data_IF_225052925952
#
_entry.id   IF_225052925952
#
_cell.length_a   1.000
_cell.length_b   1.000
_cell.length_c   1.000
_cell.angle_alpha   90.00
_cell.angle_beta   90.00
_cell.angle_gamma   90.00
#
_symmetry.space_group_name_H-M   'P 1'
#
loop_
_entity.id
_entity.type
_entity.pdbx_description
1 polymer ?
#
# COMPACT_ATOMS: atom_id res chain seq x y z
N UNK A 1 -25.69 2.65 5.59
CA UNK A 1 -25.12 2.52 4.20
C UNK A 1 -23.41 3.20 4.42
N UNK A 2 -22.28 2.37 4.64
CA UNK A 2 -21.07 3.31 4.94
C UNK A 2 -20.75 3.73 3.65
N UNK A 3 -20.17 5.04 3.83
CA UNK A 3 -19.71 5.57 2.53
C UNK A 3 -18.60 4.84 1.60
N UNK A 4 -18.60 4.67 0.20
CA UNK A 4 -17.70 4.38 -0.20
C UNK A 4 -15.75 4.61 0.04
N UNK A 5 -15.31 3.73 0.01
CA UNK A 5 -13.72 3.54 0.75
C UNK A 5 -13.02 3.20 -0.64
N UNK A 6 -11.55 4.22 -0.70
CA UNK A 6 -10.28 3.93 -1.32
C UNK A 6 -9.56 3.11 -1.13
N UNK A 7 -8.86 2.10 -1.38
CA UNK A 7 -7.45 1.82 -0.66
C UNK A 7 -6.38 2.20 -1.26
N UNK A 8 -5.50 2.83 -0.18
CA UNK A 8 -4.26 3.19 -0.80
C UNK A 8 -3.16 1.91 -1.53
N UNK A 9 -3.01 2.11 -2.08
CA UNK A 9 -2.21 1.02 -3.49
C UNK A 9 -0.60 0.77 -2.71
N UNK A 10 -0.46 1.86 -2.09
CA UNK A 10 1.13 2.04 -1.28
C UNK A 10 0.92 1.05 0.01
N UNK A 11 -0.05 1.63 0.97
CA UNK A 11 -0.11 1.04 2.60
C UNK A 11 -1.04 0.08 2.92
N UNK A 12 -1.75 -0.26 2.10
CA UNK A 12 -3.22 -0.88 1.89
C UNK A 12 -4.78 -0.13 2.80
N UNK A 13 -4.23 1.29 3.17
CA UNK A 13 -5.30 1.74 4.26
C UNK A 13 -6.49 2.16 3.39
N UNK A 14 -7.78 2.09 3.97
CA UNK A 14 -8.76 2.77 3.50
C UNK A 14 -9.09 4.44 3.65
N UNK A 15 -9.15 4.98 2.77
CA UNK A 15 -9.38 6.58 2.94
C UNK A 15 -11.05 6.90 1.82
N UNK A 16 -11.43 7.85 2.07
CA UNK A 16 -12.38 8.08 1.45
C UNK A 16 -12.17 8.89 0.00
N UNK A 17 -13.26 8.89 -0.93
CA UNK A 17 -12.91 9.28 -2.56
C UNK A 17 -12.01 10.36 -2.36
N UNK A 18 -12.39 11.39 -1.70
CA UNK A 18 -11.33 12.57 -1.55
C UNK A 18 -10.03 12.44 -0.95
N UNK A 19 -10.28 12.35 0.07
CA UNK A 19 -9.26 12.39 1.24
C UNK A 19 -7.93 10.91 0.35
N UNK A 20 -7.73 10.72 -0.78
CA UNK A 20 -7.01 9.22 -1.37
C UNK A 20 -6.58 9.91 -2.06
N UNK A 21 -6.62 11.55 -2.96
CA UNK A 21 -5.92 12.10 -3.47
C UNK A 21 -4.94 12.80 -2.74
N UNK A 22 -4.94 13.90 -1.25
CA UNK A 22 -4.18 14.43 -0.51
C UNK A 22 -3.17 13.18 0.24
N UNK A 23 -3.92 11.96 -0.23
CA UNK A 23 -2.87 10.64 0.87
C UNK A 23 -1.63 10.14 -0.16
N UNK A 24 -1.92 10.02 -1.51
CA UNK A 24 -1.18 9.06 -1.93
C UNK A 24 -0.13 9.54 -2.37
N UNK A 25 0.30 10.92 -2.94
CA UNK A 25 1.16 11.95 -2.71
C UNK A 25 2.48 11.80 -1.27
N UNK A 26 1.79 11.91 -0.24
CA UNK A 26 2.45 11.90 1.04
C UNK A 26 2.97 10.41 1.09
N UNK A 27 2.01 9.38 0.72
CA UNK A 27 2.45 8.45 1.30
C UNK A 27 3.52 7.75 0.28
N UNK A 28 3.62 8.22 -1.02
CA UNK A 28 4.54 7.60 -2.00
C UNK A 28 6.05 8.29 -1.83
N UNK A 29 5.93 10.04 -1.43
CA UNK A 29 6.97 10.62 -0.98
C UNK A 29 8.05 9.84 0.26
N UNK A 30 6.51 9.39 1.39
CA UNK A 30 7.32 8.66 2.57
C UNK A 30 8.15 7.71 2.48
N UNK A 31 7.63 6.56 1.23
CA UNK A 31 7.79 5.08 0.33
C UNK A 31 8.79 5.59 0.23
N UNK A 32 9.46 6.38 -0.93
CA UNK A 32 10.50 7.06 -1.26
C UNK A 32 11.39 7.13 -0.68
N UNK A 33 11.17 7.72 0.91
CA UNK A 33 12.20 8.19 1.64
C UNK A 33 12.50 7.30 2.38
N UNK A 34 12.16 5.88 2.75
CA UNK A 34 12.33 5.06 3.28
C UNK A 34 13.36 3.66 2.18
N UNK A 35 12.63 3.73 0.91
CA UNK A 35 13.51 2.91 -0.16
C UNK A 35 14.80 3.70 -0.34
N UNK A 36 15.11 4.74 -0.51
CA UNK A 36 16.18 5.57 -0.51
C UNK A 36 17.29 5.34 0.26
N UNK A 37 16.81 5.11 1.87
CA UNK A 37 17.55 4.97 2.47
C UNK A 37 18.25 3.60 2.70
N UNK A 38 17.58 2.56 1.95
CA UNK A 38 18.11 1.22 1.80
C UNK A 38 19.25 1.44 0.76
N UNK A 39 20.41 0.08 1.08
CA UNK A 39 21.34 -0.44 -0.02
C UNK A 39 20.67 -0.44 -1.24
N UNK A 40 21.20 -0.22 -2.34
CA UNK A 40 20.61 -0.26 -3.79
C UNK A 40 20.17 -1.83 -4.40
N UNK A 41 20.76 -3.13 -3.89
CA UNK A 41 20.05 -4.33 -4.07
C UNK A 41 18.95 -4.51 -2.90
N UNK A 42 18.45 -3.86 -2.25
CA UNK A 42 17.56 -4.35 -0.99
C UNK A 42 16.18 -2.95 -1.28
N UNK A 43 16.52 -1.96 -2.06
CA UNK A 43 15.43 -1.34 -2.74
C UNK A 43 14.51 -1.73 -3.61
N UNK A 44 13.29 -1.77 -3.13
CA UNK A 44 11.89 -1.80 -4.18
C UNK A 44 11.46 -1.28 -5.12
N UNK A 45 11.29 -1.95 -6.16
CA UNK A 45 10.17 -1.08 -7.06
C UNK A 45 9.37 -0.34 -6.75
N UNK A 46 8.86 1.03 -7.47
CA UNK A 46 8.23 1.69 -6.88
C UNK A 46 6.82 1.04 -7.31
N UNK A 47 5.82 1.28 -6.34
CA UNK A 47 4.18 0.72 -6.31
C UNK A 47 3.97 1.83 -8.05
N UNK A 48 2.97 0.64 -8.31
CA UNK A 48 2.56 0.93 -9.66
C UNK A 48 1.04 1.75 -9.20
N UNK A 49 0.47 2.55 -9.49
CA UNK A 49 -0.84 3.28 -9.11
C UNK A 49 -1.81 1.94 -10.23
N UNK A 50 -2.09 1.51 -10.09
CA UNK A 50 -3.58 0.78 -10.27
C UNK A 50 -4.23 1.54 -11.95
N UNK A 51 -4.06 1.79 -12.72
CA UNK A 51 -4.26 2.30 -13.97
C UNK A 51 -6.16 2.24 -13.98
N UNK A 52 -6.87 3.20 -14.10
CA UNK A 52 -8.36 3.03 -14.13
C UNK A 52 -8.93 3.44 -14.92
N UNK A 53 -9.20 2.25 -16.09
CA UNK A 53 -9.74 2.38 -17.65
C UNK A 53 -11.05 2.82 -17.11
N UNK A 54 -11.54 3.77 -17.65
CA UNK A 54 -13.26 4.65 -17.39
C UNK A 54 -13.94 3.91 -18.05
N UNK A 55 -14.28 2.66 -18.14
CA UNK A 55 -15.62 2.30 -18.66
C UNK A 55 -16.33 3.31 -19.20
N UNK A 56 -16.44 3.92 -20.14
CA UNK A 56 -17.52 4.32 -20.90
C UNK A 56 -18.90 3.81 -21.29
N UNK A 57 -19.68 3.57 -19.78
CA UNK A 57 -21.35 3.45 -20.48
C UNK A 57 -22.21 3.71 -18.97
N UNK A 58 -21.98 4.26 -17.73
CA UNK A 58 -22.96 3.62 -17.21
C UNK A 58 -22.22 4.97 -15.67
N UNK A 59 -21.08 5.13 -15.89
CA UNK A 59 -21.08 6.34 -14.52
C UNK A 59 -20.85 5.41 -13.20
N UNK A 60 -20.31 4.04 -13.18
CA UNK A 60 -20.52 3.36 -12.17
C UNK A 60 -18.62 2.67 -11.63
N UNK A 61 -18.19 2.95 -10.92
CA UNK A 61 -16.56 2.69 -11.07
C UNK A 61 -17.01 1.18 -10.41
N UNK A 62 -16.66 0.22 -10.84
CA UNK A 62 -16.59 -1.29 -10.34
C UNK A 62 -15.22 -0.77 -9.18
N UNK A 63 -15.54 0.19 -8.31
CA UNK A 63 -14.51 0.28 -6.59
C UNK A 63 -14.25 -1.32 -5.98
N UNK A 64 -15.13 -1.98 -6.56
CA UNK A 64 -14.25 -3.78 -5.41
C UNK A 64 -13.32 -4.01 -6.56
N UNK A 65 -12.86 -4.06 -7.55
CA UNK A 65 -12.27 -4.12 -8.65
C UNK A 65 -10.59 -3.55 -8.52
N UNK A 66 -10.89 -2.11 -8.05
CA UNK A 66 -10.35 -0.88 -7.88
C UNK A 66 -9.77 -1.35 -6.56
N UNK A 67 -10.41 -1.28 -5.89
CA UNK A 67 -9.52 -1.49 -4.37
C UNK A 67 -9.10 -2.87 -4.35
N UNK A 68 -9.32 -3.87 -4.78
CA UNK A 68 -8.81 -5.22 -5.11
C UNK A 68 -7.39 -5.17 -5.68
N UNK A 69 -7.35 -4.66 -6.80
CA UNK A 69 -6.20 -3.93 -7.81
C UNK A 69 -4.88 -3.42 -6.64
N UNK A 70 -5.72 -2.37 -5.97
CA UNK A 70 -4.66 -1.80 -5.11
C UNK A 70 -4.15 -2.26 -3.53
N UNK A 71 -5.14 -3.12 -3.14
CA UNK A 71 -4.93 -4.07 -2.33
C UNK A 71 -3.41 -5.11 -2.28
N UNK A 72 -4.12 -5.78 -3.64
CA UNK A 72 -2.50 -6.64 -4.40
C UNK A 72 -1.32 -5.68 -4.55
N UNK A 73 -1.63 -4.54 -5.25
CA UNK A 73 -0.09 -3.52 -4.33
C UNK A 73 0.46 -3.38 -3.73
N UNK A 74 -0.31 -3.38 -2.76
CA UNK A 74 0.03 -2.74 -0.96
C UNK A 74 0.67 -4.06 -0.64
N UNK A 75 -0.03 -5.14 -0.68
CA UNK A 75 0.46 -6.33 -0.32
C UNK A 75 2.23 -6.62 -1.05
N UNK A 76 2.49 -6.35 -2.63
CA UNK A 76 3.93 -6.29 -2.54
C UNK A 76 4.90 -6.05 -2.62
N UNK A 77 4.36 -4.37 -1.25
CA UNK A 77 5.15 -3.62 -0.61
C UNK A 77 5.42 -4.21 0.88
N UNK A 78 5.01 -4.72 1.43
CA UNK A 78 5.20 -5.65 2.90
C UNK A 78 6.63 -6.62 2.77
N UNK A 79 7.31 -6.81 3.53
CA UNK A 79 8.69 -7.25 3.77
C UNK A 79 8.75 -8.31 4.90
N UNK A 80 8.80 -9.36 5.00
CA UNK A 80 8.68 -10.37 6.04
C UNK A 80 9.68 -9.86 7.05
N UNK A 81 9.19 -10.36 7.94
CA UNK A 81 10.27 -10.45 9.58
C UNK A 81 11.37 -11.88 9.56
N UNK A 82 12.71 -11.11 9.75
CA UNK A 82 13.69 -12.55 9.41
C UNK A 82 13.64 -13.25 10.68
N UNK A 83 12.58 -12.67 12.14
CA UNK A 83 12.08 -13.75 13.58
C UNK A 83 11.40 -14.79 12.94
N UNK A 84 10.03 -14.10 12.39
CA UNK A 84 9.04 -15.06 12.47
C UNK A 84 8.57 -15.12 11.06
N UNK A 85 8.67 -14.59 9.76
CA UNK A 85 8.63 -14.17 8.74
C UNK A 85 7.03 -13.74 8.63
N UNK A 86 6.71 -13.32 9.11
CA UNK A 86 5.05 -12.56 9.42
C UNK A 86 5.54 -11.21 8.04
N UNK A 87 4.64 -10.73 7.56
CA UNK A 87 5.15 -9.64 6.31
C UNK A 87 4.79 -8.26 6.79
N UNK A 88 5.10 -7.14 6.89
CA UNK A 88 4.75 -6.22 7.69
C UNK A 88 4.98 -4.56 6.63
N UNK A 89 4.40 -3.29 6.48
CA UNK A 89 5.13 -2.14 5.90
C UNK A 89 6.74 -1.72 6.88
N UNK A 90 7.79 -1.36 6.47
CA UNK A 90 9.21 -1.59 6.96
C UNK A 90 8.73 -0.65 8.39
N UNK A 91 7.34 0.65 8.20
CA UNK A 91 7.86 1.62 9.66
C UNK A 91 6.83 0.57 10.77
N UNK A 92 6.07 -0.24 10.19
CA UNK A 92 5.09 -1.46 11.32
C UNK A 92 6.24 -2.34 11.74
N UNK A 93 7.02 -3.17 10.47
CA UNK A 93 8.16 -4.04 10.58
C UNK A 93 9.09 -3.99 12.28
N UNK A 94 9.91 -2.50 12.48
CA UNK A 94 10.39 -2.23 13.19
C UNK A 94 10.13 -2.28 14.80
N UNK A 95 9.02 -1.70 14.90
CA UNK A 95 7.96 -1.89 16.06
C UNK A 95 7.80 -3.20 16.64
N UNK A 96 7.48 -4.04 15.62
CA UNK A 96 7.26 -5.28 15.76
C UNK A 96 8.16 -6.40 16.35
N UNK A 97 9.11 -6.24 15.38
CA UNK A 97 10.69 -6.96 15.92
C UNK A 97 11.07 -6.26 17.45
N UNK A 98 10.99 -5.06 18.16
CA UNK A 98 11.04 -5.13 19.25
C UNK A 98 10.65 -6.32 20.52
N UNK A 99 9.37 -6.65 19.73
CA UNK A 99 8.65 -7.50 20.81
C UNK A 99 8.12 -8.84 19.60
N UNK A 100 8.91 -9.49 19.10
CA UNK A 100 8.79 -10.45 18.31
C UNK A 100 9.19 -11.62 18.68
N UNK A 101 9.21 -12.62 18.81
CA UNK A 101 9.23 -14.32 19.26
C UNK A 101 9.04 -14.84 18.08
N UNK A 102 10.15 -16.28 18.11
CA UNK A 102 10.24 -17.11 17.12
C UNK A 102 8.73 -17.58 16.88
N UNK A 103 8.54 -18.63 16.10
CA UNK A 103 7.09 -19.27 15.62
C UNK A 103 7.57 -20.46 16.76
#
# INVERSE_FOLDING_TARGET
RRPPTIICYICGREYGTKSISIHEPQCLKKWHQENDMLPKHLRRPEPRKPEVNYVQAKGFYDLDSLNNAAWISAQNQLVPCDICGRTFLPDRLIVHQKSCKPK
#
